data_IF_727130024656
#
_entry.id   IF_727130024656
#
_cell.length_a   1.000
_cell.length_b   1.000
_cell.length_c   1.000
_cell.angle_alpha   90.00
_cell.angle_beta   90.00
_cell.angle_gamma   90.00
#
_symmetry.space_group_name_H-M   'P 1'
#
loop_
_entity.id
_entity.type
_entity.pdbx_description
1 polymer ?
#
# COMPACT_ATOMS: atom_id res chain seq x y z
N UNK A 1 -2.93 9.33 -4.44
CA UNK A 1 -3.24 8.02 -4.32
C UNK A 1 -3.98 7.96 -2.89
N UNK A 2 -5.21 7.53 -2.56
CA UNK A 2 -5.55 7.45 -1.17
C UNK A 2 -6.61 6.12 -1.16
N UNK A 3 -6.23 5.78 0.24
CA UNK A 3 -6.89 4.09 0.69
C UNK A 3 -7.43 4.82 2.37
N UNK A 4 -8.02 4.07 2.64
CA UNK A 4 -8.53 3.89 4.12
C UNK A 4 -8.43 3.29 4.51
N UNK A 5 -8.43 3.52 6.20
CA UNK A 5 -8.02 2.49 7.19
C UNK A 5 -9.10 1.14 7.00
N UNK A 6 -10.58 2.08 6.60
CA UNK A 6 -11.22 0.71 6.41
C UNK A 6 -11.19 -0.25 5.62
N UNK A 7 -10.58 0.58 4.33
CA UNK A 7 -10.47 -0.01 3.16
C UNK A 7 -9.29 -1.15 3.33
N UNK A 8 -8.15 -1.04 4.20
CA UNK A 8 -7.10 -1.66 4.10
C UNK A 8 -7.53 -2.60 5.76
N UNK A 9 -8.28 -2.03 6.10
CA UNK A 9 -8.68 -3.08 7.21
C UNK A 9 -9.32 -4.70 6.80
N UNK A 10 -10.19 -4.07 5.59
CA UNK A 10 -11.22 -5.29 5.12
C UNK A 10 -9.88 -5.89 4.28
N UNK A 11 -9.16 -5.31 3.34
CA UNK A 11 -8.38 -6.34 2.70
C UNK A 11 -7.38 -7.86 3.48
N UNK A 12 -6.84 -7.28 4.90
CA UNK A 12 -6.32 -8.11 5.21
C UNK A 12 -7.11 -8.94 6.74
N UNK A 13 -8.55 -8.57 6.91
CA UNK A 13 -9.85 -8.96 7.51
C UNK A 13 -9.22 -8.68 9.06
N UNK A 14 -8.61 -7.27 9.57
CA UNK A 14 -8.71 -6.75 10.55
C UNK A 14 -9.94 -5.49 10.68
N UNK A 15 -10.00 -4.62 11.76
CA UNK A 15 -10.68 -3.37 12.16
C UNK A 15 -9.86 -2.63 12.07
N UNK A 16 -10.84 -0.98 11.37
CA UNK A 16 -10.08 0.21 11.64
C UNK A 16 -9.33 0.84 12.93
N UNK A 17 -9.59 0.34 14.29
CA UNK A 17 -9.32 0.11 14.95
C UNK A 17 -7.58 -0.21 15.72
N UNK A 18 -8.04 -1.65 15.04
CA UNK A 18 -6.39 -1.93 14.65
C UNK A 18 -5.24 -1.32 13.80
N UNK A 19 -6.29 -0.46 12.92
CA UNK A 19 -5.22 0.48 11.86
C UNK A 19 -4.41 1.51 12.50
N UNK A 20 -5.32 2.06 13.14
CA UNK A 20 -5.37 3.28 14.22
C UNK A 20 -4.18 2.89 15.36
N UNK A 21 -4.04 1.91 15.81
CA UNK A 21 -3.38 1.42 16.89
C UNK A 21 -1.94 1.06 16.32
N UNK A 22 -1.94 0.45 15.18
CA UNK A 22 -1.05 0.30 14.27
C UNK A 22 0.13 1.27 13.83
N UNK A 23 -0.92 2.64 13.50
CA UNK A 23 -0.31 3.95 12.96
C UNK A 23 0.48 4.24 14.09
N UNK A 24 0.10 3.72 15.62
CA UNK A 24 0.85 5.00 16.82
C UNK A 24 1.99 3.80 16.85
N UNK A 25 2.02 2.65 17.18
CA UNK A 25 2.74 1.48 17.52
C UNK A 25 3.73 0.96 16.38
N UNK A 26 3.27 0.63 15.19
CA UNK A 26 3.93 -0.14 14.22
C UNK A 26 3.67 0.72 12.66
N UNK A 27 4.39 2.38 12.71
CA UNK A 27 3.94 3.06 11.80
C UNK A 27 4.02 2.18 10.06
N UNK A 28 5.61 2.09 9.93
CA UNK A 28 6.41 0.98 8.96
C UNK A 28 5.39 0.28 8.58
N UNK A 29 4.73 -0.40 9.23
CA UNK A 29 4.20 -1.92 8.84
C UNK A 29 2.59 -1.44 8.28
N UNK A 30 2.11 0.01 9.18
CA UNK A 30 1.14 0.25 8.43
C UNK A 30 1.36 1.11 7.17
N UNK A 31 2.54 1.32 7.09
CA UNK A 31 2.88 2.00 5.76
C UNK A 31 2.99 1.15 4.40
N UNK A 32 3.40 0.02 4.59
CA UNK A 32 3.16 -0.94 3.96
C UNK A 32 2.00 -1.56 3.22
N UNK A 33 1.16 -1.76 4.20
CA UNK A 33 -0.15 -2.44 4.18
C UNK A 33 -0.51 -0.86 3.23
N UNK A 34 -0.65 -0.38 3.75
CA UNK A 34 -1.35 1.00 2.46
C UNK A 34 -0.46 0.92 0.66
N UNK A 35 0.88 0.65 0.78
CA UNK A 35 1.54 0.49 -0.76
C UNK A 35 0.82 -0.71 -0.97
N UNK A 36 0.84 -1.66 -0.43
CA UNK A 36 -0.08 -3.03 -0.78
C UNK A 36 -1.36 -3.27 -1.16
N UNK A 37 -1.96 -2.11 -0.01
CA UNK A 37 -3.83 -1.82 -0.76
C UNK A 37 -4.10 -0.74 -1.72
N UNK A 38 -3.18 0.00 -2.18
CA UNK A 38 -2.84 0.68 -3.04
C UNK A 38 -2.88 -0.22 -4.03
N UNK A 39 -2.08 -0.95 -4.49
CA UNK A 39 -1.72 -1.91 -5.13
C UNK A 39 -2.47 -2.39 -5.64
N UNK A 40 -3.45 -3.27 -4.63
CA UNK A 40 -4.77 -4.27 -4.73
C UNK A 40 -5.50 -3.21 -5.51
N UNK A 41 -5.88 -2.36 -4.65
CA UNK A 41 -7.01 -1.50 -4.98
C UNK A 41 -7.08 -0.60 -7.04
N UNK A 42 -5.88 -0.54 -7.14
CA UNK A 42 -6.36 -0.06 -8.51
C UNK A 42 -5.54 -1.45 -9.66
N UNK A 43 -5.30 -2.24 -9.26
CA UNK A 43 -5.32 -3.34 -9.89
C UNK A 43 -3.97 -3.67 -10.24
N UNK A 44 -2.64 -3.14 -10.09
CA UNK A 44 -1.52 -3.00 -9.97
C UNK A 44 -0.76 -4.43 -9.55
N UNK A 45 -0.30 -5.28 -10.31
CA UNK A 45 0.51 -6.42 -10.22
C UNK A 45 2.27 -6.27 -10.05
N UNK A 46 2.67 -7.22 -9.43
CA UNK A 46 4.03 -7.06 -9.04
C UNK A 46 4.96 -6.89 -10.91
N UNK A 47 4.31 -7.30 -11.93
CA UNK A 47 4.99 -6.79 -13.12
C UNK A 47 4.34 -5.44 -13.40
N UNK A 48 3.49 -4.40 -12.95
CA UNK A 48 3.21 -2.99 -13.35
C UNK A 48 4.65 -2.66 -12.93
N UNK A 49 4.55 -3.09 -11.13
CA UNK A 49 5.81 -2.45 -10.43
C UNK A 49 7.24 -2.54 -11.07
N UNK A 50 7.34 -3.33 -11.54
CA UNK A 50 8.35 -3.63 -12.28
C UNK A 50 8.64 -2.84 -13.53
N UNK A 51 7.62 -2.65 -14.40
CA UNK A 51 7.85 -1.86 -14.82
C UNK A 51 7.80 -0.62 -15.05
N UNK A 52 7.15 0.19 -13.84
CA UNK A 52 7.70 1.40 -13.31
C UNK A 52 8.58 1.95 -13.34
N UNK A 53 9.32 0.12 -12.27
CA UNK A 53 10.37 1.22 -12.32
C UNK A 53 11.89 1.40 -12.73
N UNK A 54 11.38 0.17 -13.84
CA UNK A 54 12.34 0.26 -15.07
C UNK A 54 12.37 1.83 -15.79
N UNK A 55 10.80 2.22 -16.28
CA UNK A 55 10.37 3.16 -16.45
C UNK A 55 11.57 4.45 -15.42
N UNK A 56 11.30 4.48 -14.63
CA UNK A 56 12.08 5.38 -13.38
C UNK A 56 13.06 5.30 -13.70
N UNK A 57 13.52 4.41 -14.09
CA UNK A 57 15.64 4.36 -14.07
C UNK A 57 16.00 5.02 -15.74
N UNK A 58 14.84 4.57 -16.44
CA UNK A 58 15.05 4.87 -17.84
C UNK A 58 15.31 6.74 -18.19
N UNK A 59 14.13 7.46 -16.83
CA UNK A 59 14.19 8.88 -17.14
C UNK A 59 14.88 9.39 -16.66
N UNK A 60 15.82 8.69 -15.18
CA UNK A 60 16.52 9.19 -14.63
C UNK A 60 17.99 9.39 -15.63
N UNK A 61 18.36 8.96 -16.81
CA UNK A 61 19.59 8.78 -17.06
C UNK A 61 19.32 9.75 -18.77
#
# INVERSE_FOLDING_TARGET
MQITYNEIAELIGRTEANMKYMKKHNPEQLELLKIGGLCKKYNISLKDLEAIIKLKEDIKK
#
